data_IF_297521431888
#
_entry.id   IF_297521431888
#
_cell.length_a   1.000
_cell.length_b   1.000
_cell.length_c   1.000
_cell.angle_alpha   90.00
_cell.angle_beta   90.00
_cell.angle_gamma   90.00
#
_symmetry.space_group_name_H-M   'P 1'
#
loop_
_entity.id
_entity.type
_entity.pdbx_description
1 polymer ?
#
# COMPACT_ATOMS: atom_id res chain seq x y z
N UNK A 1 15.64 19.36 -21.71
CA UNK A 1 15.52 19.99 -20.67
C UNK A 1 15.16 21.52 -20.50
N UNK A 2 15.59 22.31 -21.86
CA UNK A 2 15.38 23.89 -21.85
C UNK A 2 13.63 23.72 -22.46
N UNK A 3 13.25 22.72 -23.18
CA UNK A 3 11.76 22.92 -23.55
C UNK A 3 10.47 22.57 -22.24
N UNK A 4 11.05 21.80 -21.43
CA UNK A 4 10.58 20.35 -19.94
C UNK A 4 9.94 22.20 -19.42
N UNK A 5 11.76 22.69 -18.89
CA UNK A 5 11.31 23.71 -18.48
C UNK A 5 10.19 24.82 -18.75
N UNK A 6 10.09 25.09 -19.92
CA UNK A 6 9.26 26.52 -20.49
C UNK A 6 8.33 26.41 -20.52
N UNK A 7 7.74 24.69 -20.55
CA UNK A 7 6.24 23.99 -20.92
C UNK A 7 5.97 24.41 -19.57
N UNK A 8 6.71 24.03 -18.51
CA UNK A 8 6.10 23.78 -17.17
C UNK A 8 5.75 25.21 -16.53
N UNK A 9 6.55 26.38 -17.21
CA UNK A 9 6.76 27.67 -16.77
C UNK A 9 5.58 28.25 -17.02
N UNK A 10 4.69 27.75 -18.30
CA UNK A 10 3.47 28.26 -18.85
C UNK A 10 2.26 27.59 -18.07
N UNK A 11 2.16 26.42 -16.91
CA UNK A 11 1.21 26.04 -16.51
C UNK A 11 1.06 27.02 -15.92
N UNK A 12 -0.75 27.33 -15.23
CA UNK A 12 -1.20 28.31 -14.23
C UNK A 12 -0.70 27.49 -12.96
N UNK A 13 -0.13 28.35 -11.42
CA UNK A 13 0.38 27.65 -10.46
C UNK A 13 -0.79 28.36 -9.43
N UNK A 14 -2.27 28.08 -9.25
CA UNK A 14 -3.32 28.03 -8.06
C UNK A 14 -2.27 27.93 -6.77
N UNK A 15 -2.77 28.63 -5.92
CA UNK A 15 -2.44 28.10 -4.44
C UNK A 15 -3.51 26.58 -3.95
N UNK A 16 -4.50 26.84 -4.75
CA UNK A 16 -5.54 25.47 -4.11
C UNK A 16 -5.67 25.06 -5.50
N UNK A 17 -6.20 23.85 -5.21
CA UNK A 17 -6.36 22.94 -6.55
C UNK A 17 -8.33 22.83 -7.15
N UNK A 18 -8.82 22.95 -8.21
CA UNK A 18 -9.90 23.24 -8.37
C UNK A 18 -11.13 22.84 -7.46
N UNK A 19 -10.86 21.60 -6.46
CA UNK A 19 -11.59 20.96 -5.34
C UNK A 19 -11.86 21.83 -3.89
N UNK A 20 -10.50 23.51 -4.04
CA UNK A 20 -10.48 23.69 -3.13
C UNK A 20 -9.18 23.45 -1.63
N UNK A 21 -8.79 22.48 -1.96
CA UNK A 21 -7.41 21.81 -1.60
C UNK A 21 -6.14 22.72 -1.58
N UNK A 22 -5.61 22.50 -0.94
CA UNK A 22 -4.19 23.28 -0.92
C UNK A 22 -3.00 22.36 -2.18
N UNK A 23 -2.96 23.48 -2.79
CA UNK A 23 -1.97 22.82 -3.69
C UNK A 23 -0.62 22.33 -3.71
N UNK A 24 -0.21 21.47 -2.63
CA UNK A 24 0.68 20.85 -1.95
C UNK A 24 1.18 19.53 -2.89
N UNK A 25 2.27 18.89 -3.00
CA UNK A 25 2.43 17.73 -3.48
C UNK A 25 3.71 17.38 -2.82
N UNK A 26 3.79 16.10 -2.75
CA UNK A 26 4.83 15.40 -2.64
C UNK A 26 5.52 14.58 -3.54
N UNK A 27 6.89 14.52 -4.12
CA UNK A 27 7.64 14.10 -4.89
C UNK A 27 8.76 12.62 -4.64
N UNK A 28 8.65 11.93 -5.04
CA UNK A 28 9.73 10.72 -4.91
C UNK A 28 10.03 10.68 -6.25
N UNK A 29 11.75 10.05 -6.31
CA UNK A 29 12.34 8.83 -7.30
C UNK A 29 12.40 7.43 -6.64
N UNK A 30 11.81 6.62 -7.30
CA UNK A 30 11.28 5.09 -7.05
C UNK A 30 11.90 4.65 -8.32
N UNK A 31 12.48 3.50 -7.85
CA UNK A 31 12.91 2.18 -8.92
C UNK A 31 11.95 1.15 -8.97
N UNK A 32 11.69 0.38 -10.55
CA UNK A 32 10.79 -0.04 -10.70
C UNK A 32 11.25 -1.60 -11.13
N UNK A 33 11.68 -2.34 -10.61
CA UNK A 33 12.04 -3.45 -10.44
C UNK A 33 11.17 -4.92 -11.70
N UNK A 34 10.58 -3.74 -12.81
CA UNK A 34 9.81 -4.40 -13.95
C UNK A 34 10.98 -4.78 -15.01
N UNK A 35 10.60 -5.74 -15.99
CA UNK A 35 11.56 -5.49 -16.90
C UNK A 35 10.77 -5.05 -18.11
N UNK A 36 11.42 -3.81 -19.10
CA UNK A 36 13.14 -3.83 -18.31
C UNK A 36 12.73 -2.62 -17.26
N UNK A 37 13.87 -3.09 -16.45
CA UNK A 37 14.16 -2.26 -15.21
C UNK A 37 14.16 -0.53 -15.26
N UNK A 38 13.48 0.42 -14.35
CA UNK A 38 13.70 1.72 -14.79
C UNK A 38 13.29 2.06 -13.27
N UNK A 39 13.44 3.77 -13.28
CA UNK A 39 13.17 4.64 -12.61
C UNK A 39 11.78 5.54 -12.49
N UNK A 40 10.89 5.62 -11.99
CA UNK A 40 10.10 6.52 -11.91
C UNK A 40 9.95 7.64 -11.05
N UNK A 41 9.27 8.96 -11.24
CA UNK A 41 9.21 9.74 -10.63
C UNK A 41 7.50 10.02 -10.19
N UNK A 42 7.38 10.35 -8.92
CA UNK A 42 6.10 10.34 -8.70
C UNK A 42 5.28 11.23 -7.94
N UNK A 43 4.53 11.75 -8.17
CA UNK A 43 3.84 13.36 -7.54
C UNK A 43 2.82 12.83 -6.95
N UNK A 44 2.87 13.37 -5.73
CA UNK A 44 1.30 12.45 -4.82
C UNK A 44 0.56 13.91 -4.69
N UNK A 45 -0.25 14.28 -4.37
CA UNK A 45 -1.25 15.25 -3.63
C UNK A 45 -1.57 14.39 -2.38
N UNK A 46 -1.39 14.91 -1.29
CA UNK A 46 -1.83 14.01 -0.07
C UNK A 46 -3.09 13.62 0.23
N UNK A 47 -3.61 15.13 0.47
CA UNK A 47 -5.05 14.97 0.54
C UNK A 47 -6.32 14.53 -0.15
N UNK A 48 -5.66 14.36 -1.31
CA UNK A 48 -6.77 13.62 -2.24
C UNK A 48 -6.35 12.23 -2.69
N UNK A 49 -4.71 12.19 -2.50
CA UNK A 49 -4.31 11.04 -2.48
C UNK A 49 -3.64 11.14 -4.37
N UNK A 50 -4.44 11.68 -4.70
CA UNK A 50 -4.44 11.98 -6.38
C UNK A 50 -2.79 11.96 -6.81
N UNK A 51 -2.55 11.10 -7.82
CA UNK A 51 -0.97 10.48 -8.36
C UNK A 51 -0.17 10.25 -9.62
N UNK A 52 0.59 11.75 -10.02
CA UNK A 52 1.26 11.69 -11.10
C UNK A 52 2.48 11.37 -11.34
N UNK A 53 3.00 10.86 -12.35
CA UNK A 53 4.16 9.97 -12.84
C UNK A 53 4.72 10.18 -14.09
N UNK A 54 6.22 9.93 -14.28
CA UNK A 54 7.00 10.79 -15.32
C UNK A 54 7.96 9.62 -15.51
N UNK A 55 8.63 9.24 -16.28
CA UNK A 55 9.68 8.03 -16.95
C UNK A 55 8.77 6.62 -17.50
N UNK A 56 9.40 5.90 -17.98
CA UNK A 56 10.48 5.41 -17.37
C UNK A 56 11.97 6.01 -17.78
N UNK A 57 13.18 6.23 -16.88
CA UNK A 57 14.64 6.55 -16.90
C UNK A 57 15.25 5.84 -16.01
N UNK A 58 16.71 6.03 -16.53
CA UNK A 58 17.87 5.25 -15.31
C UNK A 58 18.42 6.54 -14.41
N UNK A 59 18.44 5.81 -13.28
CA UNK A 59 19.05 6.54 -12.10
C UNK A 59 20.38 4.94 -12.14
N UNK A 60 21.76 5.70 -11.87
CA UNK A 60 22.71 4.42 -11.57
C UNK A 60 23.32 4.60 -10.59
N UNK A 61 23.58 3.51 -9.46
CA UNK A 61 23.64 4.12 -8.17
C UNK A 61 25.39 4.73 -8.22
N UNK A 62 26.15 4.74 -9.22
CA UNK A 62 27.44 5.47 -9.33
C UNK A 62 27.06 7.16 -9.04
N UNK A 63 25.98 7.42 -9.40
CA UNK A 63 25.44 9.02 -9.89
C UNK A 63 25.84 9.83 -8.05
N UNK A 64 26.65 10.76 -8.36
CA UNK A 64 26.37 11.80 -7.33
C UNK A 64 24.98 12.29 -6.94
N UNK A 65 24.74 13.01 -5.53
CA UNK A 65 23.47 13.63 -5.13
C UNK A 65 23.03 14.45 -6.30
N UNK A 66 24.06 15.33 -6.71
CA UNK A 66 24.20 16.18 -8.01
C UNK A 66 23.61 15.70 -9.59
N UNK A 67 24.09 14.86 -9.51
CA UNK A 67 23.63 14.32 -11.06
C UNK A 67 22.73 13.99 -10.97
N UNK A 68 22.20 13.25 -9.83
CA UNK A 68 20.74 12.49 -9.62
C UNK A 68 19.80 13.57 -9.77
N UNK A 69 19.88 14.39 -8.99
CA UNK A 69 18.88 15.97 -9.58
C UNK A 69 18.64 16.09 -10.80
N UNK A 70 19.89 16.36 -11.38
CA UNK A 70 20.15 16.99 -12.58
C UNK A 70 18.79 15.75 -13.89
N UNK A 71 19.37 14.61 -13.20
CA UNK A 71 18.25 13.44 -14.16
C UNK A 71 17.22 13.32 -13.35
N UNK A 72 16.71 14.02 -11.64
CA UNK A 72 15.34 13.59 -11.69
C UNK A 72 14.68 14.56 -12.32
N UNK A 73 15.19 16.34 -12.08
CA UNK A 73 14.59 17.70 -12.07
C UNK A 73 13.57 17.13 -13.26
N UNK A 74 13.93 17.15 -15.11
CA UNK A 74 13.15 17.13 -16.39
C UNK A 74 11.81 16.26 -15.91
N UNK A 75 12.02 14.82 -15.32
CA UNK A 75 11.19 14.38 -15.02
C UNK A 75 9.78 14.81 -13.84
N UNK A 76 10.88 15.13 -13.03
CA UNK A 76 10.08 15.83 -12.00
C UNK A 76 8.80 17.11 -12.43
N UNK A 77 9.13 17.64 -13.91
CA UNK A 77 8.92 18.76 -14.30
C UNK A 77 7.63 18.26 -15.11
N UNK A 78 8.13 17.04 -15.98
CA UNK A 78 7.00 16.37 -16.86
C UNK A 78 5.86 15.70 -16.46
N UNK A 79 6.25 15.05 -14.98
CA UNK A 79 4.75 14.84 -14.55
C UNK A 79 3.28 15.76 -14.12
N UNK A 80 3.74 17.25 -14.19
CA UNK A 80 2.78 18.02 -14.19
C UNK A 80 2.35 18.57 -15.75
N UNK A 81 2.95 17.98 -16.52
CA UNK A 81 3.05 18.86 -17.96
C UNK A 81 2.22 18.00 -18.99
N UNK A 82 1.86 16.33 -18.51
CA UNK A 82 1.03 15.45 -19.37
C UNK A 82 -0.33 15.66 -19.22
N UNK A 83 -1.37 15.77 -20.27
CA UNK A 83 -2.15 16.33 -20.72
C UNK A 83 -3.26 15.06 -19.88
N UNK A 84 -3.85 15.01 -18.69
CA UNK A 84 -5.03 14.36 -18.00
C UNK A 84 -6.22 14.60 -18.78
N UNK A 85 -6.62 13.52 -19.75
CA UNK A 85 -7.83 13.43 -20.24
C UNK A 85 -8.87 13.16 -19.18
N UNK A 86 -10.12 13.59 -19.17
CA UNK A 86 -10.78 13.07 -18.39
C UNK A 86 -11.55 12.24 -18.50
N UNK A 87 -12.28 11.67 -17.82
CA UNK A 87 -13.39 10.53 -18.45
C UNK A 87 -14.52 10.58 -19.51
N UNK A 88 -14.68 11.66 -20.04
CA UNK A 88 -15.61 12.29 -21.23
C UNK A 88 -14.74 12.66 -22.51
N UNK A 89 -13.28 12.57 -22.32
CA UNK A 89 -12.32 13.13 -23.45
C UNK A 89 -12.09 14.69 -23.20
N UNK A 90 -12.67 15.22 -21.95
CA UNK A 90 -12.03 17.10 -22.04
C UNK A 90 -10.80 16.85 -21.69
N UNK A 91 -10.29 18.08 -21.80
CA UNK A 91 -8.59 18.26 -21.59
C UNK A 91 -8.88 18.85 -20.18
N UNK A 92 -8.56 18.27 -19.06
CA UNK A 92 -8.33 19.33 -18.08
C UNK A 92 -6.63 19.61 -18.13
N UNK A 93 -7.09 21.03 -18.04
CA UNK A 93 -6.01 22.27 -18.15
C UNK A 93 -4.84 21.53 -17.30
N UNK A 94 -3.57 21.45 -16.83
CA UNK A 94 -2.85 21.03 -16.05
C UNK A 94 -2.01 21.85 -15.62
N UNK A 95 -2.04 21.99 -14.17
CA UNK A 95 -1.56 22.53 -13.20
C UNK A 95 -0.59 22.63 -12.68
N UNK A 96 0.60 23.83 -12.53
CA UNK A 96 1.68 23.83 -11.53
C UNK A 96 1.55 23.47 -10.40
N UNK A 97 2.24 23.06 -9.46
CA UNK A 97 2.21 22.64 -7.87
C UNK A 97 2.16 24.19 -7.12
N UNK A 98 1.98 24.58 -6.25
CA UNK A 98 1.82 25.77 -5.63
C UNK A 98 3.59 25.72 -5.02
N UNK A 99 3.66 24.45 -3.94
CA UNK A 99 4.56 23.93 -3.13
C UNK A 99 4.71 22.82 -3.70
N UNK A 100 5.97 21.96 -3.14
CA UNK A 100 6.44 20.72 -2.87
C UNK A 100 7.05 20.59 -1.73
N UNK A 101 6.96 19.16 -1.10
CA UNK A 101 8.22 18.71 -0.59
C UNK A 101 8.50 16.67 -0.69
N UNK A 102 9.86 16.40 -0.60
CA UNK A 102 10.28 15.22 -0.59
C UNK A 102 10.78 13.77 0.46
N UNK A 103 10.58 13.02 0.30
CA UNK A 103 10.91 12.11 1.44
C UNK A 103 12.85 12.39 1.55
N UNK A 104 13.74 12.67 0.75
CA UNK A 104 15.41 12.42 0.26
C UNK A 104 15.50 14.03 0.31
N UNK A 105 16.14 13.92 1.67
CA UNK A 105 16.48 15.41 2.19
C UNK A 105 17.92 15.68 1.46
N UNK A 106 18.71 15.05 0.70
CA UNK A 106 20.08 15.09 0.21
C UNK A 106 19.50 15.63 -1.40
N UNK A 107 18.27 14.62 -2.18
CA UNK A 107 17.56 15.09 -3.38
C UNK A 107 17.15 16.62 -3.20
N UNK A 108 16.59 16.94 -2.10
CA UNK A 108 16.10 18.80 -1.77
C UNK A 108 16.93 19.32 -1.48
N UNK A 109 18.23 19.42 -1.26
CA UNK A 109 19.30 19.89 -0.95
C UNK A 109 19.97 20.44 -2.55
N UNK A 110 20.04 19.20 -3.19
CA UNK A 110 20.81 19.36 -4.05
C UNK A 110 19.69 19.99 -5.67
N UNK A 111 18.21 20.06 -5.90
CA UNK A 111 17.63 20.53 -6.58
C UNK A 111 17.83 21.81 -6.63
N UNK A 112 17.26 22.35 -5.27
CA UNK A 112 17.66 23.66 -5.04
C UNK A 112 18.17 24.86 -5.62
N UNK A 113 19.78 24.23 -6.04
CA UNK A 113 20.07 25.48 -6.87
C UNK A 113 20.10 25.17 -8.50
N UNK A 114 19.80 24.20 -8.62
CA UNK A 114 18.90 23.81 -10.28
C UNK A 114 17.93 24.61 -10.81
N UNK A 115 16.97 24.39 -9.39
CA UNK A 115 15.64 25.80 -9.53
C UNK A 115 16.09 26.74 -9.39
N UNK A 116 16.96 27.39 -8.42
CA UNK A 116 17.59 28.68 -8.77
C UNK A 116 18.22 29.00 -10.18
N UNK A 117 19.00 28.56 -10.91
CA UNK A 117 19.65 28.55 -11.85
C UNK A 117 18.27 28.51 -13.28
N UNK A 118 17.41 27.73 -12.96
CA UNK A 118 16.56 28.30 -14.19
C UNK A 118 15.32 29.04 -13.27
N UNK A 119 15.47 30.01 -12.90
CA UNK A 119 14.78 30.71 -12.43
C UNK A 119 13.21 30.32 -12.10
N UNK A 120 13.15 29.27 -11.57
CA UNK A 120 11.71 29.38 -10.38
C UNK A 120 11.35 30.14 -9.67
N UNK A 121 10.08 30.25 -9.28
CA UNK A 121 9.69 31.04 -7.74
C UNK A 121 10.23 30.41 -6.86
N UNK A 122 10.51 31.17 -5.92
CA UNK A 122 10.71 30.97 -4.24
C UNK A 122 10.27 29.71 -3.97
N UNK A 123 9.18 29.52 -3.88
CA UNK A 123 7.69 28.45 -3.11
C UNK A 123 7.97 27.21 -3.80
N UNK A 124 9.02 27.20 -5.14
CA UNK A 124 8.87 26.06 -5.79
C UNK A 124 10.66 25.77 -5.19
N UNK A 125 11.84 26.97 -5.29
CA UNK A 125 13.03 26.57 -4.98
C UNK A 125 13.09 25.65 -3.21
N UNK A 126 11.96 26.37 -2.63
CA UNK A 126 12.29 25.67 -0.91
C UNK A 126 11.68 24.44 -0.84
N UNK A 127 12.25 23.33 -1.17
CA UNK A 127 11.81 21.92 -1.05
C UNK A 127 12.39 21.31 0.50
N UNK A 128 10.72 21.00 0.74
CA UNK A 128 10.96 20.91 2.40
C UNK A 128 11.32 19.48 2.35
N UNK A 129 11.86 18.75 3.54
CA UNK A 129 11.69 17.67 3.75
C UNK A 129 10.10 17.36 4.32
N UNK A 130 9.49 16.43 3.90
CA UNK A 130 7.96 16.15 3.88
C UNK A 130 7.45 15.90 5.61
N UNK A 131 6.34 16.04 6.10
CA UNK A 131 6.00 15.85 7.43
C UNK A 131 6.00 13.86 7.32
N UNK A 132 5.78 13.40 8.31
CA UNK A 132 5.71 11.96 8.89
C UNK A 132 4.74 11.18 7.71
N UNK A 133 3.24 11.83 8.20
CA UNK A 133 1.64 12.08 7.31
C UNK A 133 2.35 11.72 5.95
N UNK A 134 2.21 12.89 5.51
CA UNK A 134 3.01 12.92 4.10
C UNK A 134 4.03 11.65 3.60
N UNK A 135 4.87 11.32 4.25
CA UNK A 135 5.66 10.00 3.41
C UNK A 135 4.72 8.86 3.73
N UNK A 136 3.80 8.47 4.65
CA UNK A 136 2.81 7.37 5.05
C UNK A 136 2.51 7.98 3.58
N UNK A 137 1.37 8.45 3.38
CA UNK A 137 0.48 8.56 2.14
C UNK A 137 1.60 8.57 0.89
N UNK A 138 2.38 9.17 0.85
CA UNK A 138 3.50 8.74 -0.50
C UNK A 138 3.94 7.26 -0.55
N UNK A 139 4.39 6.77 0.38
CA UNK A 139 4.36 5.52 0.63
C UNK A 139 3.24 4.59 0.01
N UNK A 140 2.36 5.02 0.38
CA UNK A 140 0.90 3.84 0.48
C UNK A 140 0.38 4.04 -0.97
N UNK A 141 0.90 5.31 -1.76
CA UNK A 141 0.16 5.23 -3.13
C UNK A 141 1.05 4.77 -3.93
N UNK A 142 2.45 4.74 -3.60
CA UNK A 142 3.57 4.24 -4.55
C UNK A 142 3.27 2.87 -4.49
N UNK A 143 2.84 1.76 -2.83
CA UNK A 143 2.89 0.68 -3.08
C UNK A 143 1.49 -0.06 -4.07
N UNK A 144 0.74 1.02 -4.07
CA UNK A 144 -0.78 0.77 -5.22
C UNK A 144 -0.25 1.37 -6.34
N UNK A 145 0.41 2.01 -6.73
CA UNK A 145 1.11 1.75 -8.05
C UNK A 145 1.90 0.71 -8.51
N UNK A 146 2.79 0.14 -7.89
CA UNK A 146 3.39 -0.52 -8.12
C UNK A 146 2.94 -1.94 -8.27
N UNK A 147 1.97 -1.80 -7.54
CA UNK A 147 1.14 -3.41 -7.81
C UNK A 147 0.04 -3.38 -9.25
N UNK A 148 -0.27 -2.38 -8.98
CA UNK A 148 -0.88 -2.21 -10.98
C UNK A 148 0.03 -2.16 -12.22
N UNK A 149 0.82 -1.60 -11.61
CA UNK A 149 2.58 -2.14 -13.00
C UNK A 149 2.28 -3.44 -12.84
N UNK A 150 2.89 -4.07 -11.97
CA UNK A 150 2.70 -5.83 -11.63
C UNK A 150 1.30 -6.63 -12.41
N UNK A 151 0.39 -5.97 -11.95
CA UNK A 151 -0.60 -6.96 -12.50
C UNK A 151 -0.79 -6.45 -14.25
N UNK A 152 -0.71 -5.39 -15.23
CA UNK A 152 -0.62 -4.69 -16.23
C UNK A 152 0.51 -5.52 -16.76
N UNK A 153 1.51 -5.46 -16.65
CA UNK A 153 2.76 -6.76 -17.16
C UNK A 153 2.35 -8.41 -17.23
N UNK A 154 1.70 -8.82 -15.93
CA UNK A 154 1.53 -9.79 -16.15
C UNK A 154 0.19 -10.50 -16.94
N UNK A 155 -0.78 -9.46 -17.52
CA UNK A 155 -1.75 -9.38 -18.10
C UNK A 155 -1.43 -9.46 -19.68
N UNK A 156 -0.43 -8.79 -20.05
CA UNK A 156 0.19 -8.78 -20.95
C UNK A 156 1.13 -10.12 -21.21
N UNK A 157 1.69 -10.35 -20.75
CA UNK A 157 2.52 -12.12 -20.76
C UNK A 157 1.79 -12.79 -20.55
N UNK A 158 0.23 -12.70 -20.70
CA UNK A 158 -0.93 -13.83 -20.45
C UNK A 158 -1.25 -13.93 -22.13
N UNK A 159 -1.28 -12.65 -22.26
CA UNK A 159 -1.86 -12.35 -24.02
C UNK A 159 -0.74 -12.85 -24.88
N UNK A 160 0.42 -12.64 -25.17
CA UNK A 160 1.55 -12.97 -25.77
C UNK A 160 1.63 -14.90 -25.83
N UNK A 161 0.76 -15.60 -25.11
CA UNK A 161 1.75 -17.00 -24.99
C UNK A 161 0.68 -17.96 -25.95
N UNK A 162 -0.04 -17.24 -27.31
CA UNK A 162 -0.63 -18.01 -28.35
C UNK A 162 0.25 -17.52 -29.43
N UNK A 163 1.20 -17.87 -29.90
CA UNK A 163 1.83 -18.55 -31.41
C UNK A 163 3.30 -19.47 -30.69
N UNK A 164 3.71 -20.42 -31.82
CA UNK A 164 4.75 -21.59 -31.64
C UNK A 164 6.01 -21.41 -31.58
N UNK A 165 5.83 -22.79 -30.68
CA UNK A 165 7.80 -22.70 -30.62
C UNK A 165 8.72 -22.75 -31.69
N UNK A 166 9.77 -22.31 -31.42
CA UNK A 166 10.91 -22.47 -32.12
C UNK A 166 12.11 -23.13 -30.81
N UNK A 167 12.34 -24.10 -31.40
CA UNK A 167 13.32 -25.45 -30.59
C UNK A 167 14.74 -24.81 -30.77
N UNK A 168 15.70 -24.75 -30.15
CA UNK A 168 16.82 -24.49 -30.02
C UNK A 168 17.65 -25.42 -28.67
N UNK A 169 18.67 -26.00 -29.43
CA UNK A 169 19.49 -27.51 -28.80
C UNK A 169 20.58 -26.71 -27.50
N UNK A 170 20.29 -27.14 -26.63
CA UNK A 170 21.41 -26.89 -25.73
C UNK A 170 21.26 -27.74 -24.65
N UNK A 171 22.41 -28.72 -24.64
CA UNK A 171 22.58 -29.86 -23.30
C UNK A 171 23.19 -29.37 -22.04
N UNK A 172 21.72 -28.95 -21.43
CA UNK A 172 21.82 -28.57 -19.68
C UNK A 172 20.83 -29.45 -19.51
N UNK A 173 20.73 -29.70 -18.13
CA UNK A 173 19.67 -30.31 -17.44
C UNK A 173 18.76 -29.57 -16.94
N UNK A 174 17.92 -30.10 -17.17
CA UNK A 174 16.77 -29.27 -17.03
C UNK A 174 16.45 -28.76 -15.67
N UNK A 175 16.13 -27.36 -15.36
CA UNK A 175 15.84 -27.42 -13.80
C UNK A 175 14.61 -27.87 -13.97
N UNK A 176 14.73 -28.47 -12.92
CA UNK A 176 13.81 -29.29 -12.01
C UNK A 176 14.04 -30.70 -11.93
N UNK A 177 15.21 -31.60 -12.77
CA UNK A 177 15.80 -32.73 -12.62
C UNK A 177 16.48 -33.13 -11.23
N UNK A 178 16.10 -33.91 -10.65
CA UNK A 178 16.42 -34.59 -9.25
C UNK A 178 17.48 -35.47 -9.81
N UNK A 179 17.64 -36.19 -10.60
CA UNK A 179 18.55 -37.24 -10.68
C UNK A 179 19.95 -36.95 -10.76
N UNK A 180 20.23 -35.40 -11.39
CA UNK A 180 21.62 -35.17 -11.95
C UNK A 180 21.85 -34.16 -10.99
N UNK A 181 23.34 -33.62 -10.94
CA UNK A 181 24.04 -32.46 -10.46
C UNK A 181 23.78 -31.57 -11.66
N UNK A 182 23.30 -30.20 -11.25
CA UNK A 182 22.87 -29.53 -12.70
C UNK A 182 24.44 -28.73 -13.01
N UNK A 183 25.54 -28.94 -12.46
CA UNK A 183 27.14 -28.25 -13.22
C UNK A 183 27.93 -29.37 -13.44
N UNK A 184 28.05 -30.56 -12.76
CA UNK A 184 29.03 -31.51 -13.51
C UNK A 184 28.27 -32.91 -14.46
N UNK A 185 26.93 -32.53 -14.18
CA UNK A 185 25.98 -33.83 -15.14
C UNK A 185 25.99 -35.27 -14.13
N UNK A 186 26.54 -35.89 -13.27
CA UNK A 186 26.75 -36.80 -12.48
C UNK A 186 25.45 -37.04 -11.52
N UNK A 187 25.08 -38.15 -11.73
CA UNK A 187 23.57 -39.18 -11.75
C UNK A 187 23.99 -38.76 -9.87
N UNK A 188 22.64 -38.86 -9.27
CA UNK A 188 22.34 -39.18 -8.04
C UNK A 188 23.16 -40.43 -7.40
N UNK A 189 22.88 -41.52 -8.16
CA UNK A 189 23.78 -42.49 -7.81
C UNK A 189 25.17 -42.81 -7.71
N UNK A 190 25.79 -42.01 -8.51
CA UNK A 190 27.27 -41.96 -8.69
C UNK A 190 28.08 -41.30 -7.92
N UNK A 191 27.12 -40.51 -6.89
CA UNK A 191 27.76 -39.62 -5.52
C UNK A 191 27.66 -40.46 -4.31
N UNK A 192 28.77 -40.31 -3.56
CA UNK A 192 28.49 -40.50 -2.12
C UNK A 192 27.37 -40.01 -1.31
N UNK A 193 26.93 -39.25 -1.55
CA UNK A 193 26.01 -38.12 -0.41
C UNK A 193 24.75 -37.91 -1.75
N UNK A 194 23.48 -37.86 -0.95
CA UNK A 194 22.45 -37.21 -1.59
C UNK A 194 22.57 -35.79 -2.47
N UNK A 195 22.24 -35.33 -3.33
CA UNK A 195 22.60 -34.64 -4.13
C UNK A 195 21.46 -33.02 -2.84
N UNK A 196 22.60 -31.76 -3.11
CA UNK A 196 21.88 -31.00 -2.21
C UNK A 196 20.75 -29.63 -3.20
N UNK A 197 19.74 -29.87 -2.89
CA UNK A 197 18.76 -28.73 -3.27
C UNK A 197 19.38 -27.31 -2.94
N UNK A 198 19.27 -26.13 -4.36
CA UNK A 198 19.35 -25.19 -4.05
C UNK A 198 18.41 -24.46 -2.86
N UNK A 199 18.87 -23.87 -1.58
CA UNK A 199 18.04 -22.82 -0.46
C UNK A 199 17.32 -22.16 -1.23
N UNK A 200 17.48 -21.36 -2.01
CA UNK A 200 16.70 -20.30 -2.61
C UNK A 200 15.80 -20.70 -3.50
N UNK A 201 15.85 -21.50 -4.75
CA UNK A 201 14.36 -21.96 -5.52
C UNK A 201 14.17 -23.34 -5.28
N UNK A 202 14.70 -24.16 -4.32
CA UNK A 202 14.60 -25.62 -4.39
C UNK A 202 14.07 -26.30 -5.66
N UNK A 203 14.56 -26.10 -6.99
CA UNK A 203 14.46 -26.46 -8.40
C UNK A 203 15.68 -26.85 -8.80
N UNK A 204 17.00 -26.34 -8.34
CA UNK A 204 18.27 -27.05 -8.90
C UNK A 204 18.96 -27.94 -7.62
N UNK A 205 19.89 -28.84 -8.25
CA UNK A 205 20.65 -30.32 -7.51
C UNK A 205 22.12 -30.15 -7.72
N UNK A 206 22.53 -30.38 -6.52
CA UNK A 206 24.38 -29.90 -6.91
C UNK A 206 25.00 -31.30 -6.17
N UNK A 207 25.70 -31.70 -6.53
CA UNK A 207 26.85 -32.65 -5.64
C UNK A 207 27.23 -32.34 -4.67
N UNK A 208 27.95 -31.29 -4.15
CA UNK A 208 28.53 -30.43 -3.40
C UNK A 208 28.46 -28.37 -3.53
N UNK A 209 28.86 -28.02 -2.64
CA UNK A 209 28.62 -26.48 -2.89
C UNK A 209 29.40 -25.44 -4.03
N UNK A 210 30.98 -26.50 -4.00
CA UNK A 210 31.41 -25.83 -4.89
C UNK A 210 30.56 -26.12 -6.64
N UNK A 211 29.84 -27.24 -6.84
CA UNK A 211 29.35 -27.09 -8.16
C UNK A 211 28.41 -26.34 -7.86
N UNK A 212 27.48 -25.99 -7.00
CA UNK A 212 26.46 -24.76 -7.00
C UNK A 212 27.31 -23.42 -7.04
N UNK A 213 27.97 -22.89 -6.48
CA UNK A 213 28.65 -22.35 -7.01
C UNK A 213 29.18 -21.67 -8.87
N UNK A 214 29.98 -22.85 -9.07
CA UNK A 214 30.52 -22.76 -10.43
C UNK A 214 28.99 -22.80 -11.50
N UNK A 215 27.86 -23.43 -11.32
CA UNK A 215 26.76 -23.01 -11.42
C UNK A 215 25.80 -21.73 -11.70
N UNK A 216 26.36 -20.86 -10.22
CA UNK A 216 25.51 -19.83 -10.31
C UNK A 216 25.35 -19.00 -11.44
N UNK A 217 26.31 -18.50 -12.66
CA UNK A 217 26.23 -17.78 -13.26
C UNK A 217 25.03 -18.01 -14.54
N UNK A 218 25.17 -19.39 -14.56
CA UNK A 218 23.45 -19.72 -15.30
C UNK A 218 22.56 -20.07 -14.59
N UNK A 219 22.69 -20.26 -13.31
CA UNK A 219 21.19 -20.80 -12.91
C UNK A 219 20.51 -19.50 -12.24
N UNK A 220 21.37 -18.11 -11.48
CA UNK A 220 20.88 -16.86 -11.13
C UNK A 220 19.76 -16.50 -11.39
N UNK A 221 19.22 -16.76 -13.08
CA UNK A 221 18.11 -15.82 -13.45
C UNK A 221 17.03 -16.68 -12.76
N UNK A 222 17.26 -18.27 -13.34
CA UNK A 222 16.53 -19.32 -13.30
C UNK A 222 16.07 -19.97 -11.33
N UNK A 223 17.03 -19.36 -10.62
CA UNK A 223 16.60 -19.87 -9.59
C UNK A 223 15.82 -18.30 -9.02
N UNK A 224 15.99 -16.97 -9.04
CA UNK A 224 15.14 -15.58 -8.71
C UNK A 224 13.58 -16.24 -9.06
N UNK A 225 13.50 -16.66 -10.54
CA UNK A 225 12.57 -17.06 -10.99
C UNK A 225 11.94 -18.00 -10.78
N UNK A 226 12.32 -19.01 -9.57
CA UNK A 226 12.09 -19.92 -9.46
C UNK A 226 12.32 -19.81 -7.85
N UNK A 227 12.54 -18.68 -7.46
CA UNK A 227 12.13 -18.65 -5.95
C UNK A 227 10.81 -18.72 -5.32
N UNK A 228 10.52 -19.37 -4.32
CA UNK A 228 9.51 -19.19 -3.29
C UNK A 228 8.83 -17.89 -3.37
N UNK A 229 8.36 -16.95 -4.07
CA UNK A 229 7.59 -15.90 -2.94
C UNK A 229 6.64 -16.43 -2.20
N UNK A 230 6.79 -15.15 -1.05
CA UNK A 230 6.72 -15.64 0.14
C UNK A 230 4.94 -15.55 -0.08
N UNK A 231 4.43 -15.38 -1.35
CA UNK A 231 3.20 -15.45 -1.88
C UNK A 231 2.35 -16.36 -2.99
N UNK A 232 3.49 -17.35 -2.89
CA UNK A 232 3.24 -19.30 -3.71
C UNK A 232 2.57 -19.72 -2.95
N UNK A 233 1.41 -19.74 -1.97
CA UNK A 233 0.59 -20.51 -1.64
C UNK A 233 -0.44 -19.97 -2.18
N UNK A 234 -0.78 -20.84 -3.21
CA UNK A 234 -3.05 -21.33 -3.84
C UNK A 234 -3.72 -19.83 -4.19
N UNK A 235 -3.44 -19.50 -5.36
CA UNK A 235 -4.96 -18.53 -5.88
C UNK A 235 -5.87 -17.93 -5.13
N UNK A 236 -4.50 -16.83 -4.26
CA UNK A 236 -5.79 -15.62 -3.60
C UNK A 236 -6.48 -14.65 -4.20
N UNK A 237 -8.06 -14.83 -4.05
CA UNK A 237 -8.88 -13.81 -4.55
C UNK A 237 -8.76 -13.05 -3.45
N UNK A 238 -8.09 -11.93 -3.41
CA UNK A 238 -8.01 -10.35 -2.42
C UNK A 238 -9.77 -10.21 -2.30
N UNK A 239 -9.65 -10.08 -1.03
CA UNK A 239 -11.35 -10.27 0.32
C UNK A 239 -11.98 -9.04 -0.80
N UNK A 240 -11.65 -7.99 -1.13
CA UNK A 240 -12.57 -7.14 -2.07
C UNK A 240 -13.23 -7.45 -3.47
N UNK A 241 -12.32 -8.28 -4.18
CA UNK A 241 -12.71 -9.17 -5.44
C UNK A 241 -13.68 -10.18 -4.94
N UNK A 242 -13.27 -10.79 -3.97
CA UNK A 242 -14.26 -11.79 -3.46
C UNK A 242 -15.70 -11.79 -3.10
N UNK A 243 -15.92 -10.28 -2.08
CA UNK A 243 -16.64 -9.88 -2.22
C UNK A 243 -17.88 -9.78 -2.90
N UNK A 244 -17.15 -8.88 -3.55
CA UNK A 244 -17.81 -7.92 -4.54
C UNK A 244 -18.31 -9.27 -6.21
N UNK A 245 -17.60 -10.49 -5.90
CA UNK A 245 -17.30 -11.06 -7.78
C UNK A 245 -18.18 -12.81 -7.32
N UNK A 246 -18.09 -12.88 -6.10
CA UNK A 246 -18.33 -14.36 -5.80
C UNK A 246 -19.17 -14.48 -4.51
N UNK A 247 -19.19 -13.20 -3.53
CA UNK A 247 -20.25 -13.74 -2.24
C UNK A 247 -21.62 -13.82 -2.98
N UNK A 248 -22.02 -13.05 -3.81
CA UNK A 248 -23.28 -13.09 -4.46
C UNK A 248 -24.03 -14.49 -4.98
N UNK A 249 -23.01 -15.53 -5.34
CA UNK A 249 -22.92 -16.57 -5.88
C UNK A 249 -23.59 -17.76 -4.98
N UNK A 250 -22.90 -17.34 -3.68
CA UNK A 250 -23.46 -18.15 -2.73
C UNK A 250 -24.85 -18.08 -1.82
N UNK A 251 -25.92 -19.27 -1.69
CA UNK A 251 -27.21 -19.05 -0.83
C UNK A 251 -26.92 -18.54 0.15
N UNK A 252 -25.78 -19.27 0.85
CA UNK A 252 -25.45 -19.32 2.48
C UNK A 252 -24.99 -17.70 2.54
N UNK A 253 -24.01 -17.05 1.98
CA UNK A 253 -23.61 -15.57 1.44
C UNK A 253 -24.82 -14.72 1.93
N UNK A 254 -25.75 -15.01 0.28
CA UNK A 254 -26.62 -14.12 0.46
C UNK A 254 -27.45 -14.25 1.99
N UNK A 255 -28.00 -15.31 2.33
CA UNK A 255 -28.58 -15.40 3.69
C UNK A 255 -27.92 -14.86 4.82
N UNK A 256 -26.64 -14.58 4.44
CA UNK A 256 -25.88 -13.90 5.68
C UNK A 256 -26.19 -12.46 5.84
N UNK A 257 -25.82 -11.93 4.36
CA UNK A 257 -26.10 -10.41 3.84
C UNK A 257 -27.41 -10.25 4.08
N UNK A 258 -28.44 -10.91 4.41
CA UNK A 258 -29.66 -10.55 4.18
C UNK A 258 -29.72 -10.20 6.33
N UNK A 259 -29.37 -11.04 6.82
CA UNK A 259 -29.40 -10.71 8.56
C UNK A 259 -28.08 -9.70 8.84
N UNK A 260 -27.24 -8.83 8.18
CA UNK A 260 -26.69 -7.83 8.26
C UNK A 260 -27.63 -6.97 7.77
N UNK A 261 -28.60 -7.07 6.95
CA UNK A 261 -28.99 -5.43 5.98
C UNK A 261 -28.40 -5.60 5.48
N UNK A 262 -27.66 -6.49 4.00
CA UNK A 262 -26.87 -5.67 3.28
C UNK A 262 -27.12 -6.50 2.06
N UNK A 263 -27.13 -5.61 0.43
CA UNK A 263 -27.07 -6.26 -0.66
C UNK A 263 -25.85 -6.45 -0.86
N UNK A 264 -25.38 -7.58 -1.61
CA UNK A 264 -24.64 -8.36 -2.58
C UNK A 264 -24.16 -7.71 -3.76
N UNK A 265 -22.99 -7.24 -4.04
CA UNK A 265 -22.70 -6.43 -5.59
C UNK A 265 -23.10 -7.70 -6.76
N UNK A 266 -23.83 -7.78 -7.66
CA UNK A 266 -24.14 -8.61 -8.51
C UNK A 266 -23.78 -7.66 -9.95
N UNK A 267 -23.27 -6.69 -10.40
CA UNK A 267 -22.42 -5.99 -11.23
C UNK A 267 -21.18 -5.18 -11.01
N UNK A 268 -20.98 -4.91 -12.12
CA UNK A 268 -19.95 -4.03 -12.24
C UNK A 268 -20.19 -2.42 -11.64
N UNK A 269 -21.29 -1.89 -11.92
CA UNK A 269 -22.01 -0.82 -11.46
C UNK A 269 -22.00 -0.70 -10.01
N UNK A 270 -21.67 -1.85 -9.20
CA UNK A 270 -22.47 -1.99 -7.81
C UNK A 270 -21.55 -2.24 -7.19
N UNK A 271 -20.48 -2.34 -7.83
CA UNK A 271 -18.93 -2.13 -6.62
C UNK A 271 -19.24 -1.82 -5.09
N UNK A 272 -19.07 -2.54 -4.22
CA UNK A 272 -18.94 -1.63 -3.21
C UNK A 272 -17.88 -2.15 -2.25
N UNK A 273 -17.17 -1.31 -1.12
CA UNK A 273 -15.68 -1.45 -0.18
C UNK A 273 -16.55 -2.34 0.52
N UNK A 274 -15.31 -2.93 1.17
CA UNK A 274 -15.61 -4.36 2.15
C UNK A 274 -15.55 -3.67 3.94
N UNK A 275 -15.95 -2.11 4.44
CA UNK A 275 -15.93 -1.82 5.69
C UNK A 275 -17.08 -1.94 6.19
N UNK A 276 -18.06 -1.55 5.05
CA UNK A 276 -19.83 -1.83 5.75
C UNK A 276 -19.63 -3.34 5.90
N UNK A 277 -19.46 -4.53 5.39
CA UNK A 277 -20.14 -5.95 5.49
C UNK A 277 -19.01 -6.01 6.78
N UNK A 278 -17.84 -5.61 6.72
CA UNK A 278 -17.33 -6.16 7.96
C UNK A 278 -17.51 -5.62 8.98
N UNK A 279 -17.73 -4.40 9.17
CA UNK A 279 -18.26 -3.46 10.12
C UNK A 279 -19.39 -4.46 10.76
N UNK A 280 -20.40 -4.86 9.37
CA UNK A 280 -22.19 -5.52 10.48
C UNK A 280 -21.81 -6.65 10.78
N UNK A 281 -20.61 -7.49 10.38
CA UNK A 281 -20.45 -9.11 11.23
C UNK A 281 -20.12 -8.55 12.42
N UNK A 282 -18.96 -7.30 12.63
CA UNK A 282 -18.64 -7.36 13.99
C UNK A 282 -19.70 -6.62 14.77
N UNK A 283 -20.57 -5.65 14.61
CA UNK A 283 -22.01 -4.63 15.25
C UNK A 283 -22.51 -6.08 15.45
N UNK A 284 -22.94 -7.19 15.01
CA UNK A 284 -23.91 -8.07 14.84
C UNK A 284 -23.66 -9.45 15.53
N UNK A 285 -21.90 -9.35 15.96
CA UNK A 285 -21.39 -10.17 16.19
C UNK A 285 -21.64 -11.76 15.58
N UNK A 286 -21.26 -11.64 14.30
CA UNK A 286 -21.63 -12.89 13.07
C UNK A 286 -20.55 -12.72 12.82
N UNK A 287 -19.30 -11.93 12.80
CA UNK A 287 -18.06 -12.11 12.50
C UNK A 287 -17.05 -13.28 13.10
N UNK A 288 -18.02 -14.77 12.65
CA UNK A 288 -17.22 -15.50 12.89
C UNK A 288 -16.08 -16.63 11.91
N UNK A 289 -15.17 -17.33 12.07
CA UNK A 289 -14.50 -17.67 10.60
C UNK A 289 -14.97 -17.84 9.83
N UNK A 290 -15.95 -18.30 9.47
CA UNK A 290 -16.46 -19.86 8.93
C UNK A 290 -17.41 -18.03 8.14
N UNK A 291 -18.40 -17.32 8.66
CA UNK A 291 -19.55 -16.06 7.97
C UNK A 291 -18.10 -14.85 7.43
N UNK A 292 -17.06 -14.85 7.80
CA UNK A 292 -15.80 -13.95 7.42
C UNK A 292 -15.72 -14.68 5.82
N UNK A 293 -15.53 -16.20 5.59
CA UNK A 293 -14.73 -16.54 4.71
C UNK A 293 -15.99 -16.64 3.50
N UNK A 294 -17.32 -16.94 4.21
CA UNK A 294 -18.45 -16.28 3.56
C UNK A 294 -18.65 -14.86 2.34
N UNK A 295 -18.24 -14.23 2.84
CA UNK A 295 -18.07 -12.56 2.62
C UNK A 295 -17.14 -12.41 1.55
N UNK A 296 -15.79 -12.85 2.46
CA UNK A 296 -14.27 -12.27 2.06
C UNK A 296 -13.45 -13.52 1.58
N UNK A 297 -14.00 -14.48 1.42
CA UNK A 297 -13.60 -16.22 1.01
C UNK A 297 -12.19 -16.20 2.07
N UNK A 298 -12.03 -17.65 1.26
CA UNK A 298 -10.66 -18.10 2.48
C UNK A 298 -9.89 -17.54 2.99
N UNK A 299 -9.21 -16.86 2.12
CA UNK A 299 -8.09 -15.28 2.34
C UNK A 299 -7.94 -14.30 3.23
N UNK A 300 -9.47 -14.55 3.41
CA UNK A 300 -9.83 -12.70 4.39
C UNK A 300 -8.69 -12.30 4.32
N UNK A 301 -8.06 -12.69 5.73
CA UNK A 301 -6.66 -12.24 6.80
C UNK A 301 -6.05 -11.77 6.35
N UNK A 302 -5.58 -11.90 4.74
CA UNK A 302 -4.42 -11.10 4.00
C UNK A 302 -4.68 -9.35 3.90
N UNK A 303 -5.33 -9.33 3.43
CA UNK A 303 -5.94 -8.17 3.17
C UNK A 303 -6.93 -7.32 4.51
N UNK A 304 -7.70 -7.71 4.98
CA UNK A 304 -9.06 -7.49 5.83
C UNK A 304 -8.63 -7.62 7.44
N UNK A 305 -7.23 -8.47 8.21
CA UNK A 305 -6.50 -8.79 9.10
C UNK A 305 -6.50 -7.11 9.97
N UNK A 306 -5.58 -6.77 10.00
CA UNK A 306 -5.41 -4.80 10.34
C UNK A 306 -7.07 -4.75 10.14
N UNK A 307 -7.91 -4.04 9.08
CA UNK A 307 -9.09 -3.51 9.08
C UNK A 307 -10.12 -4.19 10.36
N UNK A 308 -10.16 -5.55 10.32
CA UNK A 308 -10.80 -6.15 11.24
C UNK A 308 -10.53 -6.06 12.63
N UNK A 309 -9.50 -5.88 13.30
CA UNK A 309 -8.56 -5.65 14.61
C UNK A 309 -9.36 -4.24 14.67
N UNK A 310 -8.76 -3.50 14.16
CA UNK A 310 -9.31 -2.16 14.39
C UNK A 310 -10.93 -1.36 14.19
N UNK A 311 -11.42 -2.51 13.70
CA UNK A 311 -13.11 -2.51 13.61
C UNK A 311 -13.69 -2.85 15.13
N UNK A 312 -13.09 -4.43 15.47
CA UNK A 312 -13.19 -5.20 16.63
C UNK A 312 -12.63 -3.89 17.71
N UNK A 313 -11.27 -3.71 18.00
CA UNK A 313 -11.51 -2.71 18.84
C UNK A 313 -12.37 -1.36 19.28
N UNK A 314 -12.76 -0.91 17.83
CA UNK A 314 -13.58 -0.15 18.34
C UNK A 314 -15.08 -0.06 18.39
N UNK A 315 -15.88 -1.42 18.40
CA UNK A 315 -17.33 -2.01 18.44
C UNK A 315 -16.93 -2.28 19.83
N UNK A 316 -16.02 -3.00 20.47
CA UNK A 316 -16.09 -3.12 22.06
C UNK A 316 -15.69 -2.07 22.74
N UNK A 317 -15.08 -0.71 22.31
CA UNK A 317 -15.07 0.55 23.14
C UNK A 317 -16.69 1.40 22.91
N UNK A 318 -17.40 0.89 22.47
CA UNK A 318 -18.67 1.47 22.08
C UNK A 318 -18.46 3.05 22.31
N UNK A 319 -18.17 3.53 21.23
CA UNK A 319 -17.60 5.14 21.31
C UNK A 319 -19.19 5.88 21.44
N UNK A 320 -18.71 7.13 21.92
CA UNK A 320 -19.95 7.80 22.11
C UNK A 320 -20.42 8.83 20.88
N UNK A 321 -21.45 9.63 20.40
CA UNK A 321 -21.74 10.32 19.57
C UNK A 321 -20.97 11.51 19.29
N UNK A 322 -20.32 12.16 20.69
CA UNK A 322 -19.73 13.23 20.19
C UNK A 322 -18.35 12.64 19.69
N UNK A 323 -17.80 11.15 19.49
CA UNK A 323 -16.43 10.92 18.86
C UNK A 323 -16.16 10.86 17.72
N UNK A 324 -15.19 11.19 17.25
CA UNK A 324 -14.66 10.80 15.81
C UNK A 324 -14.75 9.41 15.25
N UNK A 325 -14.77 8.48 15.94
CA UNK A 325 -14.98 7.23 15.38
C UNK A 325 -16.62 6.61 15.18
N UNK A 326 -17.75 7.23 16.51
CA UNK A 326 -18.82 7.61 16.01
C UNK A 326 -19.46 7.74 14.69
N UNK A 327 -18.76 8.86 14.09
CA UNK A 327 -19.25 10.03 13.10
C UNK A 327 -18.93 9.68 11.78
N UNK A 328 -17.27 8.94 11.78
CA UNK A 328 -16.73 8.09 10.81
C UNK A 328 -17.41 6.91 10.31
N UNK A 329 -18.35 5.54 11.86
CA UNK A 329 -19.16 5.17 11.34
C UNK A 329 -20.58 5.02 11.50
N UNK A 330 -20.68 6.46 11.39
CA UNK A 330 -22.50 6.60 10.99
C UNK A 330 -23.13 5.78 9.88
N UNK A 331 -22.43 6.45 8.47
CA UNK A 331 -22.68 5.88 7.29
C UNK A 331 -22.31 4.45 6.70
N UNK A 332 -21.99 4.00 7.47
CA UNK A 332 -21.71 2.62 7.89
C UNK A 332 -22.46 1.72 8.24
N UNK A 333 -23.33 2.34 9.77
CA UNK A 333 -24.20 1.81 10.94
C UNK A 333 -25.47 2.00 10.08
N UNK A 334 -25.81 2.67 8.87
CA UNK A 334 -27.11 3.14 8.66
C UNK A 334 -28.04 2.38 8.20
N UNK A 335 -29.15 1.83 8.78
CA UNK A 335 -29.60 0.82 8.83
C UNK A 335 -29.18 -0.68 9.42
N UNK A 336 -28.03 -0.53 10.31
CA UNK A 336 -27.26 -1.98 11.30
C UNK A 336 -28.48 -2.70 11.49
N UNK A 337 -28.71 -4.12 11.64
CA UNK A 337 -29.35 -4.49 12.85
C UNK A 337 -29.08 -4.16 14.07
N UNK A 338 -29.76 -4.55 14.89
CA UNK A 338 -29.45 -4.78 16.62
C UNK A 338 -27.90 -4.80 17.15
N UNK A 339 -27.37 -3.68 17.54
CA UNK A 339 -25.88 -3.65 18.25
C UNK A 339 -26.39 -4.65 19.37
N UNK A 340 -25.30 -6.25 19.14
CA UNK A 340 -25.14 -7.27 19.66
C UNK A 340 -23.84 -7.88 19.36
N UNK A 341 -22.64 -6.86 19.88
CA UNK A 341 -21.11 -7.28 19.47
C UNK A 341 -20.84 -8.55 20.29
N UNK A 342 -20.03 -9.75 20.00
CA UNK A 342 -19.71 -11.17 20.62
C UNK A 342 -18.90 -10.79 21.75
N UNK A 343 -18.90 -11.10 22.77
CA UNK A 343 -17.71 -11.40 23.82
C UNK A 343 -16.30 -11.02 23.50
N UNK A 344 -15.67 -10.13 23.83
CA UNK A 344 -14.20 -10.01 24.07
C UNK A 344 -13.38 -11.33 24.19
N UNK A 345 -12.38 -11.71 23.12
CA UNK A 345 -11.51 -12.27 23.91
C UNK A 345 -10.27 -11.82 24.70
N UNK A 346 -9.31 -12.95 25.54
CA UNK A 346 -8.56 -12.32 26.38
C UNK A 346 -8.13 -11.11 26.11
N UNK A 347 -7.05 -11.31 24.52
CA UNK A 347 -6.56 -10.30 23.46
C UNK A 347 -7.41 -8.73 23.40
N UNK A 348 -8.49 -9.38 22.87
CA UNK A 348 -9.18 -7.75 22.63
C UNK A 348 -9.80 -7.20 24.21
N UNK A 349 -9.88 -8.17 24.94
CA UNK A 349 -10.01 -7.39 26.39
C UNK A 349 -8.74 -6.83 26.85
N UNK A 350 -7.23 -7.78 27.22
CA UNK A 350 -6.46 -6.63 27.31
C UNK A 350 -6.30 -5.13 26.63
N UNK A 351 -6.10 -5.34 25.21
CA UNK A 351 -6.59 -4.17 24.40
C UNK A 351 -7.61 -3.22 25.06
N UNK A 352 -8.59 -3.50 24.50
CA UNK A 352 -9.68 -2.57 25.15
C UNK A 352 -8.85 -1.89 26.15
N UNK A 353 -8.90 -2.38 27.79
CA UNK A 353 -8.33 -2.40 29.12
C UNK A 353 -7.31 -1.22 28.86
N UNK A 354 -6.55 -1.35 28.37
CA UNK A 354 -5.30 -0.45 27.57
C UNK A 354 -5.61 0.87 27.35
N UNK A 355 -6.40 0.52 26.48
CA UNK A 355 -7.50 1.96 25.44
C UNK A 355 -8.01 2.64 26.75
N UNK A 356 -9.00 1.98 27.27
CA UNK A 356 -9.56 2.30 28.14
C UNK A 356 -9.12 3.35 29.61
N UNK A 357 -7.34 2.99 30.14
CA UNK A 357 -6.69 3.33 30.64
C UNK A 357 -5.91 4.72 30.53
N UNK A 358 -5.79 4.86 28.92
CA UNK A 358 -5.04 5.56 28.35
C UNK A 358 -6.12 6.80 28.16
N UNK A 359 -7.84 6.45 27.81
CA UNK A 359 -8.97 7.50 27.92
C UNK A 359 -9.11 8.36 29.34
N UNK A 360 -8.85 7.27 30.46
CA UNK A 360 -8.52 8.00 31.70
C UNK A 360 -7.79 9.02 31.68
N UNK A 361 -6.41 8.46 31.62
CA UNK A 361 -5.33 9.30 31.08
C UNK A 361 -5.26 10.60 30.43
N UNK A 362 -6.20 10.61 29.10
CA UNK A 362 -6.59 11.96 28.74
C UNK A 362 -7.57 12.78 29.20
N UNK A 363 -8.86 12.24 30.11
CA UNK A 363 -9.65 12.65 30.71
C UNK A 363 -9.28 13.43 31.91
N UNK A 364 -8.11 12.90 32.42
CA UNK A 364 -7.68 13.77 33.71
C UNK A 364 -6.79 15.07 33.49
N UNK A 365 -6.55 15.17 32.09
CA UNK A 365 -5.91 16.51 31.56
C UNK A 365 -6.16 17.16 30.16
N UNK A 366 -7.98 16.63 30.18
CA UNK A 366 -8.33 17.54 28.84
C UNK A 366 -9.27 17.36 28.95
N UNK A 367 -10.77 18.50 29.11
CA UNK A 367 -11.92 18.61 29.79
C UNK A 367 -12.86 17.86 28.74
N UNK A 368 -14.10 17.78 29.21
CA UNK A 368 -15.14 16.86 28.53
C UNK A 368 -15.12 18.00 27.30
N UNK A 369 -15.65 16.95 25.82
CA UNK A 369 -15.96 17.55 24.83
C UNK A 369 -14.93 18.49 23.95
N UNK A 370 -13.10 17.95 24.41
CA UNK A 370 -12.56 18.71 23.97
C UNK A 370 -11.24 17.57 23.41
N UNK A 371 -9.87 17.97 22.17
CA UNK A 371 -9.01 17.04 22.00
C UNK A 371 -7.68 17.47 22.89
N UNK A 372 -7.21 16.65 22.85
CA UNK A 372 -5.70 16.66 23.57
C UNK A 372 -4.70 17.82 22.66
N UNK A 373 -3.99 18.43 23.36
CA UNK A 373 -2.81 19.33 22.75
C UNK A 373 -1.94 18.05 22.39
N UNK A 374 -0.63 18.55 21.56
CA UNK A 374 0.59 17.89 21.47
C UNK A 374 1.41 17.41 22.41
N UNK A 375 1.29 18.52 23.71
CA UNK A 375 1.74 18.56 24.98
C UNK A 375 1.10 17.51 25.84
N UNK A 376 -0.13 17.44 25.67
CA UNK A 376 -0.95 16.66 26.22
C UNK A 376 -0.70 14.97 25.77
N UNK A 377 -1.04 14.63 24.46
CA UNK A 377 -0.59 13.50 23.78
C UNK A 377 1.53 13.32 24.63
N UNK A 378 1.94 14.31 24.49
CA UNK A 378 3.10 13.35 24.86
C UNK A 378 3.71 13.62 26.36
N UNK A 379 2.90 14.01 27.07
CA UNK A 379 3.25 13.17 28.71
C UNK A 379 2.34 12.25 28.86
N UNK A 380 1.12 11.95 28.20
CA UNK A 380 0.07 10.60 28.31
C UNK A 380 1.18 9.52 27.70
N UNK A 381 1.61 9.78 26.71
CA UNK A 381 2.22 8.48 26.39
C UNK A 381 3.58 8.00 27.08
N UNK A 382 3.91 9.21 27.40
CA UNK A 382 5.61 8.95 28.36
C UNK A 382 4.85 8.19 29.55
N UNK A 383 3.97 8.32 30.41
CA UNK A 383 3.27 7.85 31.40
C UNK A 383 3.11 6.48 30.94
N UNK A 384 2.96 5.81 29.93
CA UNK A 384 2.73 4.14 29.64
C UNK A 384 4.10 3.07 29.44
N UNK A 385 5.45 4.24 29.23
CA UNK A 385 6.37 3.58 28.88
C UNK A 385 7.75 4.71 28.26
N UNK A 386 9.11 4.17 28.75
CA UNK A 386 9.84 4.77 27.79
C UNK A 386 9.67 4.49 26.09
N UNK A 387 9.23 3.53 26.24
CA UNK A 387 8.73 2.92 24.35
C UNK A 387 7.68 3.72 24.16
N UNK A 388 7.00 5.13 24.41
CA UNK A 388 6.21 5.96 23.78
C UNK A 388 5.57 5.34 22.15
N UNK A 389 6.60 5.70 21.79
CA UNK A 389 6.18 5.36 20.28
C UNK A 389 5.21 3.92 19.45
N UNK A 390 5.32 3.19 20.69
CA UNK A 390 4.82 1.52 20.71
C UNK A 390 3.00 1.69 21.13
N UNK A 391 2.96 2.68 21.73
CA UNK A 391 1.73 3.07 22.33
C UNK A 391 0.79 4.19 21.37
N UNK A 392 1.41 4.45 20.51
CA UNK A 392 0.85 5.75 19.64
C UNK A 392 -0.23 5.20 19.08
N UNK A 393 -0.46 4.26 18.55
CA UNK A 393 -1.83 3.42 17.71
C UNK A 393 -2.69 3.40 18.50
N UNK A 394 -2.78 2.89 20.29
CA UNK A 394 -3.81 2.41 21.19
C UNK A 394 -4.19 4.01 21.75
N UNK A 395 -3.24 5.23 21.48
CA UNK A 395 -3.44 6.57 21.97
C UNK A 395 -4.42 6.97 20.85
N UNK A 396 -4.06 7.04 19.45
CA UNK A 396 -4.84 7.69 18.61
C UNK A 396 -6.02 6.28 18.54
N UNK A 397 -6.63 5.26 18.56
CA UNK A 397 -7.84 4.94 19.02
C UNK A 397 -8.70 5.44 20.08
N UNK A 398 -7.84 5.04 21.50
CA UNK A 398 -8.50 6.07 23.04
C UNK A 398 -8.63 7.44 22.21
N UNK A 399 -8.18 8.36 21.80
CA UNK A 399 -8.91 9.74 21.40
C UNK A 399 -10.26 9.49 20.59
N UNK A 400 -9.67 8.69 19.27
CA UNK A 400 -10.68 8.49 17.89
C UNK A 400 -12.36 8.00 18.72
N UNK A 401 -11.87 7.43 19.73
CA UNK A 401 -13.31 6.38 20.43
C UNK A 401 -13.42 7.21 21.61
N UNK A 402 -12.93 8.52 22.35
CA UNK A 402 -13.69 9.36 23.18
C UNK A 402 -14.73 10.22 22.23
N UNK A 403 -15.41 11.02 23.16
CA UNK A 403 -16.53 12.44 23.50
C UNK A 403 -15.24 13.54 23.26
N UNK A 404 -14.97 13.64 21.87
CA UNK A 404 -14.74 15.46 21.81
C UNK A 404 -15.14 16.33 21.18
N UNK A 405 -16.55 16.34 21.25
CA UNK A 405 -17.71 17.42 20.73
C UNK A 405 -17.81 17.16 19.49
N UNK A 406 -17.56 15.96 18.46
CA UNK A 406 -17.67 16.13 17.20
C UNK A 406 -19.42 16.28 16.93
N UNK A 407 -19.69 17.07 16.35
CA UNK A 407 -20.96 17.14 15.96
C UNK A 407 -21.14 16.40 14.41
N UNK A 408 -22.48 15.48 14.92
CA UNK A 408 -22.98 14.76 13.65
C UNK A 408 -24.00 16.06 12.76
N UNK A 409 -23.51 15.75 11.59
CA UNK A 409 -24.03 16.72 10.50
C UNK A 409 -25.08 16.10 9.91
#
# INVERSE_FOLDING_TARGET
MGDVVSAFKRLSRPQTTPTGLPNHWVFQSRHVPLEPPGDLVVAVHPQSRYQLTAGPFQLTTTLTTKERAEKVLPHLLQVFINEVQGPDGSIVESKAPWSWSTTDEALAMALKPLFSQHGFPEELQNIKVCSGDEKVIANECWDELLGRLVESVSEDARSTRNQPAIQEAGSGVQLGDETKCHRCQKDRNDTASPLMKCAACKKAWYCSPPCQKAHWKQHKTACVANRPSKDATASSVDAHKFYNTVAHQSTEAKALAATLNLELPTSAAALEGTMKPLRRLVITGKDTATNMQLLFGPQWRDSLLKSYDEVRAQVLLNPPRGSPAYVMAANLDNGAPAWSPRPPSESEQRKVDEVRRMQSAIRARVSAGKSPSNADMQAILLSFGANWMDHLPLYQLAVNTMDQGVQVR
#
